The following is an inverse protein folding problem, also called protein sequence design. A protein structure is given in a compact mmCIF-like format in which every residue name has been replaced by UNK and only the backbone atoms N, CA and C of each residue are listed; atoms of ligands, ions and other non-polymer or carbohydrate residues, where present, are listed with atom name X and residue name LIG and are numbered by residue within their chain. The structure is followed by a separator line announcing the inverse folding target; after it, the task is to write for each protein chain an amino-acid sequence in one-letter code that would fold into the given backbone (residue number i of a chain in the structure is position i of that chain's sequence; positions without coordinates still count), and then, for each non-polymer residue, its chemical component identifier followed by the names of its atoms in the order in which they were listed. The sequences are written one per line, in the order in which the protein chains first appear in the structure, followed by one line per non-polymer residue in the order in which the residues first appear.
data_IF_393427318573
#
_entry.id   IF_393427318573
#
_cell.length_a   1.000
_cell.length_b   1.000
_cell.length_c   1.000
_cell.angle_alpha   90.00
_cell.angle_beta   90.00
_cell.angle_gamma   90.00
#
_symmetry.space_group_name_H-M   'P 1'
#
loop_
_entity.id
_entity.type
_entity.pdbx_description
1 polymer ?
#
# COMPACT_ATOMS: atom_id res chain seq x y z
N UNK A 1 -10.86 -1.84 -0.77
CA UNK A 1 -11.26 -0.93 -1.23
C UNK A 1 -10.65 -0.55 -2.71
N UNK A 2 -11.26 -0.03 -3.67
CA UNK A 2 -9.64 0.49 -4.74
C UNK A 2 -9.03 1.59 -4.56
N UNK A 3 -8.11 1.25 -4.43
CA UNK A 3 -6.86 2.32 -4.37
C UNK A 3 -6.73 2.97 -5.92
N UNK A 4 -7.01 4.11 -5.85
CA UNK A 4 -6.67 5.25 -6.57
C UNK A 4 -6.01 6.15 -6.58
N UNK A 5 -5.32 6.75 -7.28
CA UNK A 5 -4.79 8.44 -6.89
C UNK A 5 -5.20 9.37 -6.07
N UNK A 6 -6.57 9.82 -6.05
CA UNK A 6 -7.31 10.17 -5.16
C UNK A 6 -7.95 9.61 -4.04
N UNK A 7 -7.96 8.60 -3.89
CA UNK A 7 -8.28 7.60 -2.41
C UNK A 7 -7.07 7.90 -1.64
N UNK A 8 -5.58 7.94 -2.75
CA UNK A 8 -4.59 7.62 -1.65
C UNK A 8 -4.36 8.77 -1.52
N UNK A 9 -4.05 10.30 -1.89
CA UNK A 9 -4.28 11.55 -1.83
C UNK A 9 -5.17 11.69 -1.04
N UNK A 10 -6.09 11.30 -0.63
CA UNK A 10 -6.98 12.23 0.33
C UNK A 10 -6.81 10.73 2.14
N UNK A 11 -5.80 10.18 1.73
CA UNK A 11 -5.32 9.35 2.82
C UNK A 11 -4.65 10.17 3.77
N UNK A 12 -4.65 10.91 4.98
CA UNK A 12 -3.79 11.59 5.89
C UNK A 12 -2.30 10.85 6.35
N UNK A 13 -1.37 11.31 6.08
CA UNK A 13 -0.30 11.10 7.13
C UNK A 13 -0.69 10.44 8.30
N UNK A 14 0.05 9.08 9.08
CA UNK A 14 -0.08 8.69 10.23
C UNK A 14 0.25 9.53 10.77
N UNK A 15 0.84 9.42 12.29
CA UNK A 15 0.79 10.20 13.27
C UNK A 15 2.30 9.25 14.22
N UNK A 16 2.13 8.13 14.34
CA UNK A 16 2.51 7.09 14.79
C UNK A 16 2.37 5.86 13.98
N UNK A 17 3.32 5.09 13.94
CA UNK A 17 3.49 3.79 12.78
C UNK A 17 3.48 4.12 11.56
N UNK A 18 3.29 2.62 10.89
CA UNK A 18 2.42 2.70 9.92
C UNK A 18 1.61 1.76 9.17
N UNK A 19 0.57 2.41 7.98
CA UNK A 19 -0.82 1.86 7.62
C UNK A 19 -0.91 1.42 6.43
N UNK A 20 -0.64 0.50 6.47
CA UNK A 20 -0.96 -0.44 4.73
C UNK A 20 -2.15 -0.96 4.60
N UNK A 21 -2.46 -0.48 3.20
CA UNK A 21 -4.22 -0.18 2.75
C UNK A 21 -3.62 -1.12 1.43
N UNK A 22 -4.56 -2.31 1.42
CA UNK A 22 -4.25 -3.02 0.16
C UNK A 22 -5.54 -3.03 -0.58
N UNK A 23 -5.22 -3.16 -1.77
CA UNK A 23 -6.08 -3.05 -2.92
C UNK A 23 -6.87 -4.25 -3.08
N UNK A 24 -8.21 -3.93 -3.47
CA UNK A 24 -9.46 -5.10 -3.25
C UNK A 24 -9.25 -5.81 -4.56
N UNK A 25 -8.91 -4.83 -5.85
CA UNK A 25 -9.27 -4.82 -6.98
C UNK A 25 -8.05 -5.79 -7.77
N UNK A 26 -6.46 -5.20 -7.34
CA UNK A 26 -5.41 -5.73 -7.33
C UNK A 26 -4.78 -6.54 -6.70
N UNK A 27 -4.83 -7.55 -6.49
CA UNK A 27 -4.07 -8.40 -5.75
C UNK A 27 -2.83 -8.05 -5.53
N UNK A 28 -2.26 -8.09 -4.75
CA UNK A 28 -0.74 -7.91 -4.21
C UNK A 28 -0.21 -6.25 -4.60
N UNK A 29 -0.94 -5.44 -4.27
CA UNK A 29 -0.44 -3.71 -4.57
C UNK A 29 -1.49 -3.37 -3.03
N UNK A 30 -0.62 -2.39 -2.59
CA UNK A 30 -0.55 -1.46 -1.81
C UNK A 30 -0.33 -0.68 -1.18
N UNK A 31 -0.35 0.16 -0.38
CA UNK A 31 0.11 1.25 -0.12
C UNK A 31 0.39 1.72 1.34
N UNK A 32 1.61 1.90 1.05
CA UNK A 32 2.31 2.12 2.91
C UNK A 32 1.93 3.73 3.16
N UNK A 33 1.22 4.02 4.09
CA UNK A 33 1.50 5.43 4.58
C UNK A 33 2.06 5.33 6.07
N UNK A 34 3.22 6.03 6.15
CA UNK A 34 3.71 6.48 7.05
C UNK A 34 3.64 8.16 7.52
N UNK A 35 4.31 8.22 8.81
CA UNK A 35 4.80 9.59 9.20
C UNK A 35 5.41 10.54 7.86
N UNK A 36 5.93 10.21 7.81
CA UNK A 36 6.64 11.21 6.61
C UNK A 36 6.30 11.14 4.91
N UNK A 37 6.20 9.96 4.43
CA UNK A 37 5.97 9.42 3.20
C UNK A 37 4.65 8.55 2.89
N UNK A 38 4.07 8.50 1.80
CA UNK A 38 3.14 7.29 1.00
C UNK A 38 4.09 6.72 0.50
N UNK A 39 4.39 5.10 0.19
CA UNK A 39 5.10 4.40 -0.45
C UNK A 39 3.77 3.59 -1.47
N UNK A 40 4.09 3.37 -2.44
CA UNK A 40 3.15 2.23 -2.92
C UNK A 40 4.38 0.75 -2.74
N UNK A 41 3.65 -0.62 -2.43
CA UNK A 41 3.83 -1.67 -2.30
C UNK A 41 3.64 -2.50 -3.79
N UNK A 42 3.95 -2.92 -4.02
CA UNK A 42 3.86 -4.49 -4.95
C UNK A 42 4.05 -5.54 -4.13
N UNK A 43 3.07 -6.83 -3.52
CA UNK A 43 3.07 -7.76 -3.10
C UNK A 43 3.20 -8.96 -4.62
N UNK A 44 4.31 -9.11 -4.81
CA UNK A 44 4.13 -10.01 -5.81
C UNK A 44 4.44 -11.48 -5.43
N UNK A 45 3.93 -13.00 -5.69
CA UNK A 45 4.44 -13.93 -5.34
C UNK A 45 5.28 -14.48 -6.80
N UNK A 46 6.78 -14.69 -6.17
CA UNK A 46 7.35 -15.66 -7.19
C UNK A 46 7.67 -16.77 -6.44
N UNK A 47 7.37 -18.03 -6.96
CA UNK A 47 7.69 -19.10 -6.87
C UNK A 47 7.20 -19.66 -5.06
N UNK A 48 6.28 -19.57 -5.50
CA UNK A 48 5.53 -19.69 -3.21
C UNK A 48 5.80 -18.62 -2.24
N UNK A 49 6.86 -17.75 -2.32
CA UNK A 49 7.44 -16.69 -1.60
C UNK A 49 6.78 -15.81 -1.63
N UNK A 50 6.24 -14.18 -0.69
CA UNK A 50 5.79 -13.38 -0.79
C UNK A 50 7.01 -12.39 -0.96
N UNK A 51 7.71 -11.94 -2.48
CA UNK A 51 8.10 -10.20 -2.32
C UNK A 51 7.87 -9.62 -2.37
N UNK A 52 8.27 -7.86 -1.95
CA UNK A 52 8.37 -6.85 -1.42
C UNK A 52 9.06 -6.15 -2.38
N UNK A 53 8.22 -5.37 -3.52
CA UNK A 53 9.19 -3.98 -4.41
C UNK A 53 9.50 -2.81 -4.05
#
# INVERSE_FOLDING_TARGET
MKLNKSTVDAIPLTEKGQKIYRDAELIGFAVRVTNKSKTYIVERRHEGELYRV
#
